data_IF_170139001271
#
_entry.id   IF_170139001271
#
_cell.length_a   1.000
_cell.length_b   1.000
_cell.length_c   1.000
_cell.angle_alpha   90.00
_cell.angle_beta   90.00
_cell.angle_gamma   90.00
#
_symmetry.space_group_name_H-M   'P 1'
#
loop_
_entity.id
_entity.type
_entity.pdbx_description
1 polymer ?
#
# COMPACT_ATOMS: atom_id res chain seq x y z
N UNK A 1 14.48 -2.34 4.67
CA UNK A 1 13.16 -1.31 4.60
C UNK A 1 11.80 -2.42 4.33
N UNK A 2 10.66 -1.93 4.57
CA UNK A 2 9.62 -2.30 4.38
C UNK A 2 9.19 -1.98 3.47
N UNK A 3 8.40 -2.45 2.15
CA UNK A 3 7.38 -1.99 1.31
C UNK A 3 5.83 -2.57 1.38
N UNK A 4 4.78 -1.27 1.64
CA UNK A 4 3.93 -1.76 2.65
C UNK A 4 2.79 -2.05 1.55
N UNK A 5 3.05 -2.08 0.26
CA UNK A 5 1.43 -2.07 -0.71
C UNK A 5 2.70 -3.00 -2.59
N UNK A 6 1.63 -3.50 -2.37
CA UNK A 6 2.08 -4.16 -3.48
C UNK A 6 1.34 -4.86 -4.01
N UNK A 7 1.42 -5.32 -5.53
CA UNK A 7 0.35 -6.57 -6.36
C UNK A 7 1.80 -7.66 -6.38
N UNK A 8 2.20 -8.41 -5.49
CA UNK A 8 3.00 -8.99 -6.21
C UNK A 8 2.53 -10.78 -5.81
N UNK A 9 1.49 -10.87 -5.09
CA UNK A 9 0.59 -12.16 -4.82
C UNK A 9 -0.25 -12.71 -6.29
N UNK A 10 0.64 -13.77 -6.55
CA UNK A 10 0.35 -13.98 -8.33
C UNK A 10 -1.01 -14.52 -7.99
N UNK A 11 -2.23 -14.56 -9.47
CA UNK A 11 -3.12 -15.24 -10.02
C UNK A 11 -4.39 -14.57 -9.19
N UNK A 12 -4.25 -13.42 -8.33
CA UNK A 12 -5.49 -12.98 -7.32
C UNK A 12 -5.98 -11.42 -7.94
N UNK A 13 -5.40 -10.73 -8.57
CA UNK A 13 -5.75 -9.31 -9.30
C UNK A 13 -5.10 -9.34 -10.19
N UNK A 14 -4.90 -8.31 -10.82
CA UNK A 14 -3.90 -7.62 -11.76
C UNK A 14 -2.46 -7.32 -11.67
N UNK A 15 -2.15 -7.84 -10.67
CA UNK A 15 -0.53 -7.87 -10.45
C UNK A 15 -0.13 -9.24 -11.29
N UNK A 16 1.07 -9.92 -10.38
CA UNK A 16 2.04 -10.94 -10.90
C UNK A 16 0.97 -12.56 -11.37
N UNK A 17 1.24 -12.62 -12.64
CA UNK A 17 0.49 -13.27 -13.21
C UNK A 17 0.78 -14.96 -13.39
N UNK A 18 2.15 -15.37 -12.27
CA UNK A 18 2.50 -16.44 -12.01
C UNK A 18 3.40 -16.55 -10.95
N UNK A 19 3.95 -17.71 -9.94
CA UNK A 19 5.08 -17.67 -8.74
C UNK A 19 6.57 -16.94 -9.57
N UNK A 20 6.86 -17.56 -9.91
CA UNK A 20 8.09 -17.45 -11.01
C UNK A 20 7.98 -15.68 -11.19
N UNK A 21 7.23 -15.07 -11.90
CA UNK A 21 7.24 -13.62 -11.78
C UNK A 21 7.30 -12.90 -10.43
N UNK A 22 6.49 -13.31 -9.38
CA UNK A 22 6.22 -13.19 -7.98
C UNK A 22 7.56 -13.07 -7.33
N UNK A 23 8.35 -14.14 -7.65
CA UNK A 23 9.87 -14.41 -7.46
C UNK A 23 10.93 -13.44 -7.99
N UNK A 24 10.47 -13.19 -9.31
CA UNK A 24 11.85 -12.35 -9.72
C UNK A 24 11.23 -11.10 -8.69
N UNK A 25 10.02 -10.49 -8.82
CA UNK A 25 9.80 -9.16 -8.06
C UNK A 25 10.67 -9.02 -6.64
N UNK A 26 9.95 -9.97 -5.99
CA UNK A 26 10.64 -10.22 -4.25
C UNK A 26 12.46 -10.21 -4.76
N UNK A 27 12.90 -10.55 -5.44
CA UNK A 27 14.10 -10.95 -6.23
C UNK A 27 14.83 -8.98 -6.13
N UNK A 28 14.06 -8.40 -7.23
CA UNK A 28 14.25 -7.11 -7.27
C UNK A 28 14.08 -6.17 -6.40
N UNK A 29 13.36 -6.32 -5.63
CA UNK A 29 12.87 -5.45 -4.69
C UNK A 29 14.28 -5.63 -3.25
N UNK A 30 14.62 -7.13 -3.10
CA UNK A 30 15.57 -7.44 -2.28
C UNK A 30 16.71 -6.57 -2.39
N UNK A 31 17.06 -6.74 -4.06
CA UNK A 31 18.65 -5.87 -4.42
C UNK A 31 18.26 -4.28 -4.22
N UNK A 32 16.95 -3.73 -4.19
CA UNK A 32 17.31 -2.09 -3.41
C UNK A 32 17.28 -1.99 -2.05
N UNK A 33 17.25 -3.17 -1.03
CA UNK A 33 17.26 -3.34 -0.14
C UNK A 33 15.63 -3.46 0.84
N UNK A 34 15.05 -3.76 -0.08
CA UNK A 34 13.27 -4.35 0.85
C UNK A 34 14.11 -5.29 1.37
N UNK A 35 13.37 -6.09 3.16
CA UNK A 35 13.77 -6.93 3.02
C UNK A 35 12.08 -7.73 3.76
N UNK A 36 11.37 -6.64 4.14
CA UNK A 36 9.77 -7.31 4.58
C UNK A 36 9.14 -6.45 2.69
N UNK A 37 7.98 -7.27 2.76
CA UNK A 37 6.96 -7.03 1.74
C UNK A 37 5.28 -7.13 1.77
N UNK A 38 4.59 -6.50 2.05
CA UNK A 38 3.41 -6.56 2.28
C UNK A 38 2.75 -6.97 0.93
N UNK A 39 2.64 -7.85 0.52
CA UNK A 39 1.10 -7.99 -0.40
C UNK A 39 0.15 -7.89 -0.09
N UNK A 40 -0.69 -7.01 -0.60
CA UNK A 40 -2.08 -6.31 -0.52
C UNK A 40 -2.86 -6.31 -2.23
N UNK A 41 -2.93 -7.55 -2.34
CA UNK A 41 -3.93 -7.47 -4.01
C UNK A 41 -5.21 -6.55 -3.45
N UNK A 42 -5.51 -6.23 -4.59
CA UNK A 42 -6.89 -5.75 -4.92
C UNK A 42 -7.90 -6.21 -3.82
N UNK A 43 -8.84 -5.87 -3.22
CA UNK A 43 -10.35 -6.68 -3.01
C UNK A 43 -11.31 -5.51 -3.44
N UNK A 44 -11.88 -5.85 -4.51
CA UNK A 44 -12.82 -4.87 -5.20
C UNK A 44 -14.42 -5.65 -4.95
N UNK A 45 -15.27 -5.87 -4.28
CA UNK A 45 -16.52 -6.33 -3.86
C UNK A 45 -17.32 -6.58 -4.88
N UNK A 46 -17.56 -7.64 -5.88
CA UNK A 46 -18.27 -7.62 -6.81
C UNK A 46 -17.93 -8.06 -8.42
N UNK A 47 -16.40 -7.59 -8.05
CA UNK A 47 -15.69 -7.51 -9.49
C UNK A 47 -14.99 -9.37 -9.08
N UNK A 48 -14.25 -9.14 -10.69
CA UNK A 48 -13.01 -10.77 -10.30
C UNK A 48 -11.87 -10.34 -9.60
N UNK A 49 -11.76 -9.03 -9.14
CA UNK A 49 -10.46 -9.32 -7.76
C UNK A 49 -11.71 -9.39 -6.52
N UNK A 50 -12.29 -10.00 -6.41
CA UNK A 50 -13.00 -10.33 -4.81
C UNK A 50 -12.75 -11.94 -4.40
N UNK A 51 -11.35 -12.35 -4.69
CA UNK A 51 -10.76 -12.96 -4.25
C UNK A 51 -11.70 -13.31 -2.48
N UNK A 52 -11.47 -14.90 -2.03
CA UNK A 52 -11.65 -14.64 -0.73
C UNK A 52 -10.37 -14.97 -0.08
N UNK A 53 -10.28 -15.08 1.18
CA UNK A 53 -9.07 -15.33 2.09
C UNK A 53 -8.88 -16.44 2.00
N UNK A 54 -9.63 -17.83 1.63
CA UNK A 54 -8.76 -18.93 1.58
C UNK A 54 -8.03 -19.04 0.54
N UNK A 55 -8.46 -18.78 -0.74
CA UNK A 55 -7.38 -18.50 -2.07
C UNK A 55 -6.49 -17.45 -1.61
N UNK A 56 -6.56 -16.41 -1.32
CA UNK A 56 -5.25 -15.68 -0.93
C UNK A 56 -4.00 -16.20 0.12
N UNK A 57 -4.92 -17.03 0.71
CA UNK A 57 -4.12 -17.78 1.96
C UNK A 57 -3.04 -19.20 1.43
N UNK A 58 -3.74 -19.82 0.36
CA UNK A 58 -3.33 -21.14 -0.69
C UNK A 58 -2.08 -20.16 -1.76
N UNK A 59 -2.07 -19.09 -2.30
CA UNK A 59 -1.39 -18.35 -2.95
C UNK A 59 -0.28 -17.76 -2.17
N UNK A 60 -0.29 -17.48 -0.97
CA UNK A 60 0.72 -17.09 0.22
C UNK A 60 1.48 -18.08 0.72
N UNK A 61 1.16 -18.78 0.58
CA UNK A 61 1.57 -20.74 1.25
C UNK A 61 2.54 -20.96 0.41
N UNK A 62 2.10 -20.82 -1.09
CA UNK A 62 3.20 -21.72 -2.46
C UNK A 62 3.81 -20.44 -2.52
N UNK A 63 3.83 -19.24 -2.59
CA UNK A 63 5.13 -18.34 -2.46
C UNK A 63 5.86 -18.25 -1.36
N UNK A 64 5.52 -18.62 -0.29
CA UNK A 64 6.76 -18.45 1.24
C UNK A 64 7.07 -20.24 0.69
N UNK A 65 6.76 -21.13 0.50
CA UNK A 65 7.28 -22.02 0.11
C UNK A 65 8.23 -21.93 -0.57
N UNK A 66 7.88 -21.25 -1.73
CA UNK A 66 8.96 -21.20 -3.02
C UNK A 66 9.94 -20.07 -2.66
N UNK A 67 10.26 -19.18 -1.88
CA UNK A 67 11.12 -18.14 -1.38
C UNK A 67 11.80 -18.87 -0.40
N UNK A 68 11.15 -20.01 0.27
CA UNK A 68 12.22 -20.67 1.21
C UNK A 68 13.34 -21.64 0.22
N UNK A 69 12.59 -22.18 -0.41
CA UNK A 69 13.44 -23.03 -1.92
C UNK A 69 14.78 -22.39 -2.47
N UNK A 70 14.51 -21.29 -2.24
CA UNK A 70 15.04 -20.64 -3.49
C UNK A 70 16.14 -20.12 -2.65
N UNK A 71 16.02 -19.77 -1.46
CA UNK A 71 17.08 -19.03 -0.21
C UNK A 71 16.68 -17.75 -0.84
N UNK A 72 15.32 -16.81 -0.57
CA UNK A 72 15.74 -15.71 -0.71
C UNK A 72 15.39 -15.22 0.91
N UNK A 73 16.01 -14.40 0.68
CA UNK A 73 16.34 -13.32 2.28
C UNK A 73 15.03 -12.69 2.35
N UNK A 74 14.17 -12.67 2.31
CA UNK A 74 13.00 -11.36 2.07
C UNK A 74 11.80 -12.24 2.74
N UNK A 75 11.07 -11.70 3.80
CA UNK A 75 9.85 -11.80 4.16
C UNK A 75 8.76 -11.47 3.90
N UNK A 76 7.45 -11.87 3.61
CA UNK A 76 6.68 -11.62 3.16
C UNK A 76 5.50 -11.75 4.29
N UNK A 77 4.31 -10.73 4.08
CA UNK A 77 3.24 -10.43 5.13
C UNK A 77 1.87 -10.56 4.45
N UNK A 78 1.09 -10.92 4.67
CA UNK A 78 -0.61 -10.71 3.63
C UNK A 78 -1.51 -9.33 4.20
N UNK A 79 -2.11 -8.89 3.35
CA UNK A 79 -3.19 -7.84 3.46
C UNK A 79 -3.88 -7.91 2.44
N UNK A 80 -4.51 -6.80 2.20
CA UNK A 80 -5.48 -6.14 0.78
C UNK A 80 -5.67 -4.69 0.80
N UNK A 81 -5.09 -4.19 -0.57
CA UNK A 81 -5.74 -3.20 -1.24
C UNK A 81 -7.36 -3.11 -1.14
N UNK A 82 -8.22 -2.82 -0.16
CA UNK A 82 -9.69 -2.73 -0.05
C UNK A 82 -10.03 -1.50 -0.92
N UNK A 83 -11.00 -1.40 -1.85
CA UNK A 83 -11.63 -0.63 -2.54
C UNK A 83 -12.80 -0.35 -1.83
N UNK A 84 -12.85 0.65 -1.15
CA UNK A 84 -13.72 1.31 -0.63
C UNK A 84 -15.56 1.18 -0.59
N UNK A 85 -16.23 0.77 0.66
CA UNK A 85 -17.64 0.34 0.40
C UNK A 85 -17.44 -0.07 1.76
N UNK A 86 -19.44 0.58 1.78
CA UNK A 86 -20.29 0.68 3.16
C UNK A 86 -19.86 -0.14 4.20
N UNK A 87 -19.32 -2.01 3.87
CA UNK A 87 -19.97 -2.94 4.23
C UNK A 87 -17.86 -2.89 4.85
N UNK A 88 -17.14 -2.51 4.55
CA UNK A 88 -15.67 -3.13 5.01
C UNK A 88 -15.82 -3.82 6.42
N UNK A 89 -16.36 -3.07 7.35
CA UNK A 89 -16.24 -4.30 9.02
C UNK A 89 -17.04 -5.45 8.69
N UNK A 90 -17.98 -5.57 7.95
CA UNK A 90 -18.77 -7.14 7.83
C UNK A 90 -17.88 -7.79 6.83
N UNK A 91 -17.02 -7.27 5.76
CA UNK A 91 -16.06 -8.23 5.02
C UNK A 91 -15.08 -8.51 6.17
N UNK A 92 -14.57 -7.90 7.04
CA UNK A 92 -13.50 -8.00 7.73
C UNK A 92 -14.13 -9.25 9.02
N UNK A 93 -15.46 -8.96 9.68
CA UNK A 93 -16.11 -9.89 10.33
C UNK A 93 -15.71 -11.86 9.67
N UNK A 94 -16.70 -11.70 8.20
CA UNK A 94 -16.90 -12.07 7.44
C UNK A 94 -15.58 -13.25 6.64
N UNK A 95 -14.32 -12.55 6.95
CA UNK A 95 -13.06 -12.59 6.79
C UNK A 95 -12.83 -13.00 5.39
N UNK A 96 -13.65 -12.14 4.59
CA UNK A 96 -13.43 -11.56 3.24
C UNK A 96 -12.09 -10.97 2.91
N UNK A 97 -12.19 -10.64 3.45
CA UNK A 97 -10.73 -9.36 3.43
C UNK A 97 -9.77 -9.76 4.31
N UNK A 98 -8.10 -9.15 4.66
CA UNK A 98 -7.28 -9.08 5.56
C UNK A 98 -6.98 -7.96 6.07
N UNK A 99 -6.79 -7.15 7.19
CA UNK A 99 -6.18 -6.01 7.37
C UNK A 99 -4.93 -6.44 7.28
N UNK A 100 -3.89 -5.60 7.51
CA UNK A 100 -2.25 -5.91 6.72
C UNK A 100 -1.51 -5.97 7.98
N UNK A 101 -1.51 -7.43 7.60
CA UNK A 101 -0.54 -8.37 8.26
C UNK A 101 -1.25 -8.88 9.49
N UNK A 102 -2.48 -8.93 9.74
CA UNK A 102 -3.90 -9.23 10.80
C UNK A 102 -3.80 -7.90 11.92
N UNK A 103 -3.20 -6.57 11.66
CA UNK A 103 -2.85 -5.79 12.64
C UNK A 103 -4.49 -4.90 12.41
N UNK A 104 -4.61 -3.64 12.99
CA UNK A 104 -5.09 -2.69 13.32
C UNK A 104 -5.37 -2.12 11.57
N UNK A 105 -4.50 -2.28 11.28
CA UNK A 105 -4.49 -1.28 9.84
C UNK A 105 -5.42 -1.76 9.21
N UNK A 106 -5.91 -1.11 7.89
CA UNK A 106 -6.56 -1.35 6.56
C UNK A 106 -6.37 -0.17 5.62
N UNK A 107 -5.69 -1.29 4.30
CA UNK A 107 -5.13 -0.20 3.34
C UNK A 107 -6.46 0.21 2.44
N UNK A 108 -7.09 1.11 1.96
CA UNK A 108 -8.07 1.30 1.41
C UNK A 108 -8.20 2.61 0.37
N UNK A 109 -8.68 1.97 -1.05
CA UNK A 109 -8.13 2.68 -2.48
C UNK A 109 -9.71 3.77 -2.59
N UNK A 110 -9.50 4.32 -2.85
CA UNK A 110 -10.78 5.60 -3.33
C UNK A 110 -11.07 5.73 -4.86
N UNK A 111 -12.34 5.86 -5.25
CA UNK A 111 -12.49 6.06 -6.79
C UNK A 111 -11.21 7.33 -7.36
N UNK A 112 -10.26 6.95 -8.36
CA UNK A 112 -10.05 7.86 -9.15
C UNK A 112 -10.19 9.52 -8.89
N UNK A 113 -11.14 9.71 -9.97
CA UNK A 113 -12.63 10.74 -10.43
C UNK A 113 -13.38 11.34 -9.59
N UNK A 114 -14.12 10.49 -8.95
CA UNK A 114 -15.04 10.92 -8.35
C UNK A 114 -14.55 10.54 -6.67
N UNK A 115 -15.38 11.91 -5.94
CA UNK A 115 -14.78 11.77 -4.20
C UNK A 115 -16.11 11.07 -3.61
N UNK A 116 -16.22 10.63 -2.47
CA UNK A 116 -17.05 9.63 -1.98
C UNK A 116 -17.73 10.84 -0.76
N UNK A 117 -19.18 10.41 -1.10
CA UNK A 117 -19.82 11.73 -0.65
C UNK A 117 -19.90 11.40 0.95
N UNK A 118 -19.67 10.04 1.52
CA UNK A 118 -19.62 9.42 3.05
C UNK A 118 -18.74 8.82 3.65
N UNK A 119 -17.38 9.33 2.45
CA UNK A 119 -16.15 8.93 3.10
C UNK A 119 -15.68 9.03 4.62
N UNK A 120 -16.44 10.31 5.04
CA UNK A 120 -15.78 10.63 6.54
C UNK A 120 -16.81 9.69 7.36
N UNK A 121 -17.83 9.52 7.12
CA UNK A 121 -18.77 8.70 7.92
C UNK A 121 -17.98 6.52 7.78
N UNK A 122 -17.82 6.22 6.80
CA UNK A 122 -16.99 5.04 6.85
C UNK A 122 -15.50 5.29 7.55
N UNK A 123 -14.95 6.06 7.27
CA UNK A 123 -13.61 6.10 8.53
C UNK A 123 -14.34 6.51 9.71
N UNK A 124 -15.25 7.18 10.03
CA UNK A 124 -15.42 6.91 11.50
C UNK A 124 -15.53 5.60 12.41
N UNK A 125 -17.00 5.41 11.17
CA UNK A 125 -17.12 3.37 11.30
C UNK A 125 -16.03 2.37 11.91
N UNK A 126 -15.02 2.94 11.06
CA UNK A 126 -13.53 2.54 10.84
C UNK A 126 -12.98 2.32 11.91
N UNK A 127 -12.62 3.42 12.58
CA UNK A 127 -12.46 4.29 13.63
C UNK A 127 -12.62 3.62 15.39
N UNK A 128 -14.32 3.69 14.94
CA UNK A 128 -14.85 3.26 16.37
C UNK A 128 -14.85 2.18 16.42
N UNK A 129 -14.36 0.87 15.63
CA UNK A 129 -14.20 -0.64 15.56
C UNK A 129 -13.06 -0.67 16.12
N UNK A 130 -12.12 0.48 15.96
CA UNK A 130 -10.25 0.09 16.91
C UNK A 130 -9.58 0.04 15.39
N UNK A 131 -10.14 0.02 14.23
CA UNK A 131 -9.06 0.18 12.88
C UNK A 131 -8.48 1.19 12.64
N UNK A 132 -7.25 1.50 11.89
CA UNK A 132 -7.01 2.74 11.47
C UNK A 132 -7.06 2.37 9.82
N UNK A 133 -7.66 3.48 9.16
CA UNK A 133 -7.57 3.18 7.76
C UNK A 133 -6.06 4.21 7.41
N UNK A 134 -5.79 3.50 6.30
CA UNK A 134 -4.58 4.03 5.88
C UNK A 134 -4.73 4.20 4.28
N UNK A 135 -5.18 5.70 3.87
CA UNK A 135 -5.58 6.04 2.33
C UNK A 135 -4.54 5.80 1.69
N UNK A 136 -4.66 4.48 0.30
CA UNK A 136 -3.83 4.04 -0.46
C UNK A 136 -3.36 5.37 -1.52
N UNK A 137 -2.22 5.69 -2.04
CA UNK A 137 -1.84 6.64 -3.04
C UNK A 137 -2.39 7.78 -3.19
N UNK A 138 -2.73 8.73 -1.94
CA UNK A 138 -3.76 9.94 -2.17
C UNK A 138 -3.34 10.91 -3.42
N UNK A 139 -2.16 11.00 -3.45
CA UNK A 139 -1.75 11.80 -4.48
C UNK A 139 -2.10 11.55 -6.49
N UNK A 140 -2.90 10.06 -6.44
CA UNK A 140 -3.29 9.77 -7.03
C UNK A 140 -4.95 10.09 -7.73
N UNK A 141 -5.27 10.65 -6.55
CA UNK A 141 -7.03 11.02 -6.67
C UNK A 141 -7.46 12.63 -7.48
N UNK A 142 -7.49 12.78 -8.18
CA UNK A 142 -7.51 14.07 -8.55
C UNK A 142 -8.45 15.15 -8.11
N UNK A 143 -9.26 15.05 -7.44
CA UNK A 143 -10.24 15.88 -6.32
C UNK A 143 -9.14 16.17 -5.21
N UNK A 144 -7.86 15.15 -4.40
CA UNK A 144 -7.12 15.53 -3.80
C UNK A 144 -5.67 16.64 -4.31
N UNK A 145 -6.12 16.10 -5.80
CA UNK A 145 -4.53 16.73 -6.50
C UNK A 145 -5.52 18.41 -6.83
N UNK A 146 -6.49 18.95 -7.11
CA UNK A 146 -7.18 20.04 -6.99
C UNK A 146 -7.88 20.93 -5.70
N UNK A 147 -8.02 19.70 -4.37
CA UNK A 147 -8.04 20.57 -3.14
C UNK A 147 -7.30 19.82 -2.18
N UNK A 148 -6.14 20.67 -2.02
CA UNK A 148 -5.01 19.63 -0.84
C UNK A 148 -5.87 19.84 0.42
N UNK A 149 -6.87 20.81 0.83
CA UNK A 149 -8.03 20.78 2.17
C UNK A 149 -7.94 19.67 2.78
N UNK A 150 -8.73 18.69 1.56
CA UNK A 150 -9.52 17.49 1.90
C UNK A 150 -8.66 16.23 2.28
N UNK A 151 -7.30 16.75 2.23
CA UNK A 151 -5.90 15.73 2.50
C UNK A 151 -5.80 16.21 4.39
N UNK A 152 -6.20 17.41 4.37
CA UNK A 152 -5.73 18.17 5.62
C UNK A 152 -6.75 17.87 6.33
N UNK A 153 -8.44 17.68 6.32
CA UNK A 153 -9.20 17.49 6.61
C UNK A 153 -9.07 15.65 7.18
N UNK A 154 -8.95 14.94 6.40
CA UNK A 154 -9.03 13.61 6.52
C UNK A 154 -7.72 13.37 7.84
N UNK A 155 -7.02 14.26 7.82
CA UNK A 155 -5.60 13.81 8.56
C UNK A 155 -6.18 14.26 10.28
N UNK A 156 -6.73 15.02 10.33
CA UNK A 156 -7.74 15.57 11.62
C UNK A 156 -8.83 14.36 12.26
N UNK A 157 -8.72 13.22 11.18
CA UNK A 157 -9.58 12.35 11.67
C UNK A 157 -9.21 10.40 11.56
N UNK A 158 -7.56 10.91 12.27
CA UNK A 158 -6.90 9.62 12.71
C UNK A 158 -6.24 8.62 11.61
N UNK A 159 -6.51 9.35 10.01
CA UNK A 159 -6.32 8.22 8.84
C UNK A 159 -4.99 8.43 8.46
N UNK A 160 -4.39 7.15 8.04
CA UNK A 160 -2.81 7.19 7.77
C UNK A 160 -2.70 7.50 6.26
N UNK A 161 -1.87 7.70 5.63
CA UNK A 161 -1.97 7.93 4.25
C UNK A 161 -0.09 7.12 3.89
N UNK A 162 -0.48 6.30 3.36
CA UNK A 162 0.78 5.61 1.74
C UNK A 162 0.70 5.92 0.33
N UNK A 163 2.30 6.91 0.40
CA UNK A 163 2.47 7.13 -1.37
C UNK A 163 2.98 6.05 -1.65
N UNK A 164 3.08 6.25 -3.21
CA UNK A 164 4.05 5.69 -3.75
C UNK A 164 4.92 6.46 -4.34
N UNK A 165 6.11 5.28 -4.00
CA UNK A 165 7.61 5.63 -4.53
C UNK A 165 7.94 6.62 -5.74
N UNK A 166 7.40 6.27 -6.97
CA UNK A 166 7.51 6.82 -7.85
C UNK A 166 6.76 8.01 -8.56
N UNK A 167 5.46 8.31 -7.32
CA UNK A 167 4.76 9.84 -7.53
C UNK A 167 5.96 10.73 -7.59
N UNK A 168 6.65 10.61 -7.20
CA UNK A 168 7.89 11.41 -6.23
C UNK A 168 8.61 12.09 -7.80
N UNK A 169 9.13 11.14 -8.77
CA UNK A 169 9.35 11.30 -9.86
C UNK A 169 8.34 11.84 -11.43
N UNK A 170 7.04 12.11 -10.73
CA UNK A 170 6.10 12.67 -11.91
C UNK A 170 5.47 11.45 -12.98
N UNK A 171 5.68 10.02 -11.86
CA UNK A 171 5.14 9.00 -13.12
C UNK A 171 3.91 8.86 -13.38
N UNK A 172 3.00 9.72 -12.24
CA UNK A 172 1.39 9.65 -12.45
C UNK A 172 0.89 11.36 -12.78
N UNK A 173 1.99 11.78 -12.86
CA UNK A 173 1.65 12.92 -14.04
C UNK A 173 2.67 14.16 -12.74
N UNK A 174 2.21 15.52 -13.16
CA UNK A 174 3.12 16.57 -12.88
C UNK A 174 1.80 16.67 -11.51
N UNK A 175 0.87 16.65 -11.24
CA UNK A 175 -0.27 17.22 -10.07
C UNK A 175 -0.20 16.68 -9.23
N UNK A 176 0.39 14.60 -9.09
CA UNK A 176 0.33 14.04 -8.62
C UNK A 176 2.17 14.21 -7.74
N UNK A 177 2.83 14.38 -8.59
CA UNK A 177 3.78 15.12 -7.86
C UNK A 177 4.08 16.08 -7.40
N UNK A 178 2.82 16.93 -7.29
CA UNK A 178 2.74 18.44 -6.28
C UNK A 178 2.18 17.89 -5.21
N UNK A 179 1.37 16.76 -5.55
CA UNK A 179 0.81 16.71 -4.05
C UNK A 179 1.60 15.98 -3.28
N UNK A 180 1.97 14.73 -3.84
CA UNK A 180 3.24 14.33 -2.26
C UNK A 180 4.22 15.17 -2.68
N UNK A 181 4.34 15.90 -2.67
CA UNK A 181 5.71 17.11 -2.27
C UNK A 181 5.03 18.00 -1.56
N UNK A 182 3.79 18.43 -1.41
CA UNK A 182 2.94 19.10 -0.32
C UNK A 182 3.04 17.95 1.01
N UNK A 183 2.66 16.73 0.68
CA UNK A 183 2.72 15.54 1.92
C UNK A 183 3.82 15.39 2.57
N UNK A 184 4.89 15.46 1.85
CA UNK A 184 6.38 15.60 2.58
C UNK A 184 6.72 16.37 2.99
N UNK A 185 6.56 17.82 2.64
CA UNK A 185 6.90 19.15 3.41
C UNK A 185 5.76 19.11 5.03
N UNK A 186 4.33 18.56 4.60
CA UNK A 186 3.76 18.76 5.78
C UNK A 186 3.78 17.32 6.72
N UNK A 187 4.43 16.59 6.38
CA UNK A 187 4.79 14.99 7.29
C UNK A 187 3.59 14.53 7.41
N UNK A 188 2.75 14.31 6.16
CA UNK A 188 1.34 13.78 6.29
C UNK A 188 1.78 12.15 5.41
N UNK A 189 2.87 11.62 4.76
CA UNK A 189 3.07 10.99 4.40
C UNK A 189 3.66 9.77 5.61
N UNK A 190 2.71 8.58 5.96
CA UNK A 190 2.81 7.91 7.24
C UNK A 190 3.55 6.54 6.31
N UNK A 191 3.51 6.37 5.01
CA UNK A 191 3.88 5.00 4.82
C UNK A 191 4.28 5.02 3.20
N UNK A 192 5.36 4.61 2.48
CA UNK A 192 5.58 4.53 1.39
C UNK A 192 5.86 3.49 0.70
N UNK A 193 5.03 2.73 -0.59
CA UNK A 193 4.79 1.77 -0.94
C UNK A 193 5.22 1.52 -3.02
N UNK A 194 5.81 0.37 -3.18
CA UNK A 194 5.99 0.22 -4.71
C UNK A 194 4.55 0.22 -5.70
N UNK A 195 3.68 -0.11 -4.89
CA UNK A 195 2.25 -0.49 -5.79
C UNK A 195 2.55 -1.56 -6.96
N UNK A 196 4.02 -2.15 -7.06
CA UNK A 196 4.72 -3.17 -7.81
C UNK A 196 3.68 -3.96 -8.02
N UNK A 197 3.72 -4.27 -9.94
CA UNK A 197 2.49 -5.69 -10.01
C UNK A 197 3.13 -6.32 -11.12
N UNK A 198 3.64 -6.35 -12.09
CA UNK A 198 4.89 -6.45 -12.98
C UNK A 198 6.30 -6.64 -13.26
N UNK A 199 6.63 -7.29 -13.18
CA UNK A 199 7.95 -7.16 -14.68
C UNK A 199 8.31 -6.61 -15.52
N UNK A 200 6.93 -6.14 -15.88
CA UNK A 200 7.38 -5.24 -17.60
C UNK A 200 7.61 -3.84 -16.84
N UNK A 201 6.95 -3.46 -15.18
CA UNK A 201 6.78 -2.14 -14.61
C UNK A 201 7.73 -1.91 -13.24
N UNK A 202 9.11 -2.35 -14.02
CA UNK A 202 10.04 -1.89 -12.78
C UNK A 202 10.79 -0.65 -12.43
N UNK A 203 9.76 0.68 -13.25
CA UNK A 203 10.56 1.77 -12.83
C UNK A 203 10.82 2.35 -12.02
N UNK A 204 10.04 2.17 -10.49
CA UNK A 204 10.36 1.82 -9.11
C UNK A 204 12.06 1.84 -9.23
N UNK A 205 12.16 -0.15 -9.59
CA UNK A 205 13.35 -0.39 -8.75
C UNK A 205 14.25 0.43 -9.83
N UNK A 206 14.65 0.70 -11.29
CA UNK A 206 15.39 1.34 -11.92
C UNK A 206 15.57 2.32 -11.35
N UNK A 207 14.76 3.41 -10.70
CA UNK A 207 15.16 4.32 -10.43
C UNK A 207 15.05 4.96 -9.05
N UNK A 208 15.11 3.60 -7.73
CA UNK A 208 14.77 3.72 -6.46
C UNK A 208 16.19 4.82 -5.97
N UNK A 209 16.95 4.81 -6.25
CA UNK A 209 18.33 5.76 -5.42
C UNK A 209 17.73 7.16 -6.05
N UNK A 210 17.71 7.62 -6.87
CA UNK A 210 16.92 8.68 -7.66
C UNK A 210 15.69 9.36 -6.81
N UNK A 211 14.85 8.20 -6.42
CA UNK A 211 13.43 8.30 -5.23
C UNK A 211 13.90 8.69 -4.30
N UNK A 212 14.44 8.10 -3.47
CA UNK A 212 14.73 7.79 -2.23
C UNK A 212 15.27 9.52 -1.77
N UNK A 213 17.04 9.92 -2.40
CA UNK A 213 17.84 10.78 -2.76
C UNK A 213 16.45 12.24 -2.94
N UNK A 214 15.28 11.93 -3.68
CA UNK A 214 13.90 13.20 -3.79
C UNK A 214 13.86 13.48 -2.90
N UNK A 215 13.13 12.25 -2.06
CA UNK A 215 12.34 12.24 -0.86
C UNK A 215 13.14 13.03 0.32
N UNK A 216 14.38 12.22 0.43
CA UNK A 216 14.95 12.79 1.26
C UNK A 216 15.33 14.82 1.45
N UNK A 217 15.83 14.85 -0.07
CA UNK A 217 16.05 16.31 0.05
C UNK A 217 14.91 17.19 0.10
N UNK A 218 13.53 16.68 0.32
CA UNK A 218 12.39 17.51 0.88
C UNK A 218 11.78 17.34 1.85
N UNK A 219 11.84 16.37 2.51
CA UNK A 219 11.46 15.85 3.40
C UNK A 219 12.36 15.81 5.27
N UNK A 220 13.81 15.48 4.46
CA UNK A 220 14.87 15.40 5.92
C UNK A 220 14.87 13.92 6.09
N UNK A 221 16.88 13.56 6.59
CA UNK A 221 16.75 11.58 6.20
C UNK A 221 16.22 11.27 7.19
N UNK A 222 15.84 12.34 8.42
CA UNK A 222 15.33 12.00 9.47
C UNK A 222 13.65 11.26 10.01
N UNK A 223 13.08 11.59 8.65
CA UNK A 223 11.43 11.77 8.29
C UNK A 223 11.55 10.34 7.65
N UNK A 224 12.02 10.39 6.40
CA UNK A 224 12.76 9.48 5.78
C UNK A 224 12.50 8.03 6.82
N UNK A 225 13.66 7.80 7.59
CA UNK A 225 13.49 7.10 8.74
C UNK A 225 12.54 6.76 9.18
N UNK A 226 11.82 7.66 10.21
CA UNK A 226 10.70 7.34 10.89
C UNK A 226 9.19 6.83 9.78
N UNK A 227 9.25 7.16 8.62
CA UNK A 227 8.08 6.87 7.24
C UNK A 227 9.05 4.52 7.70
N UNK A 228 10.02 4.75 7.15
CA UNK A 228 10.21 3.30 7.48
C UNK A 228 10.13 2.12 8.46
N UNK A 229 10.81 3.61 9.59
CA UNK A 229 10.28 2.69 11.02
C UNK A 229 8.82 2.78 11.35
N UNK A 230 7.32 3.52 10.76
CA UNK A 230 6.02 3.05 10.85
C UNK A 230 5.60 1.73 10.16
N UNK A 231 6.93 1.27 9.28
CA UNK A 231 6.31 0.17 8.29
C UNK A 231 6.62 -1.00 9.12
N UNK A 232 7.21 -0.73 10.19
CA UNK A 232 7.58 -1.81 11.20
C UNK A 232 6.75 -2.16 11.92
N UNK A 233 5.90 -0.78 12.68
CA UNK A 233 4.30 -1.80 13.20
C UNK A 233 3.50 -2.24 12.49
N UNK A 234 3.62 -2.86 11.21
CA UNK A 234 2.41 -3.44 10.18
C UNK A 234 2.92 -5.13 10.26
N UNK A 235 4.30 -4.84 10.58
CA UNK A 235 5.59 -6.15 10.57
C UNK A 235 5.12 -7.04 11.98
N UNK A 236 5.19 -6.29 12.96
CA UNK A 236 4.89 -6.13 14.36
C UNK A 236 3.75 -6.83 14.63
N UNK A 237 3.24 -7.37 15.49
CA UNK A 237 1.64 -7.55 15.96
C UNK A 237 2.16 -6.93 17.51
N UNK A 238 2.15 -5.83 17.87
CA UNK A 238 1.76 -5.56 19.53
C UNK A 238 0.92 -6.27 19.81
N UNK A 239 1.48 -7.40 20.95
CA UNK A 239 0.65 -8.87 21.62
C UNK A 239 -0.43 -7.92 22.94
#
# INVERSE_FOLDING_TARGET
>A
MTDVHSHILFNIDDGSYSIEESIILLKELKSIGFTNVILTPHYIKGSEYSANNQIKLERFTELKEEIKKQNIEINIYLGNEIFVCNNILELLERKEIFSLNNTKYLLIELPFHNQILNLEDIIYEINLKGYIPIIAHPERYEYFQKNYKLIDNLREMDVMFQCNYVSILGYYGKSAEKLIKYMLKNKYVDYLGTDIHHIKKTFVIDNFDKIKKKIIKIAGITYFENINNNANSLIHNEE
#
